data_IF_607267817035
#
_entry.id   IF_607267817035
#
_cell.length_a   1.000
_cell.length_b   1.000
_cell.length_c   1.000
_cell.angle_alpha   90.00
_cell.angle_beta   90.00
_cell.angle_gamma   90.00
#
_symmetry.space_group_name_H-M   'P 1'
#
loop_
_entity.id
_entity.type
_entity.pdbx_description
1 polymer ?
#
# COMPACT_ATOMS: atom_id res chain seq x y z
N UNK A 1 -14.56 12.48 2.01
CA UNK A 1 -15.69 11.71 2.37
C UNK A 1 -15.96 11.68 3.66
N UNK A 2 -16.78 11.28 4.20
CA UNK A 2 -17.50 10.89 5.69
C UNK A 2 -16.94 10.16 5.86
N UNK A 3 -15.87 9.22 6.51
CA UNK A 3 -15.62 7.50 7.33
C UNK A 3 -16.57 6.74 7.83
N UNK A 4 -17.65 7.41 8.79
CA UNK A 4 -18.27 6.57 9.56
C UNK A 4 -19.12 5.64 8.85
N UNK A 5 -19.04 4.30 8.75
CA UNK A 5 -19.76 3.46 8.20
C UNK A 5 -19.23 3.00 6.71
N UNK A 6 -18.30 3.63 6.33
CA UNK A 6 -17.45 3.15 5.33
C UNK A 6 -17.17 2.26 5.28
N UNK A 7 -17.20 1.32 4.14
CA UNK A 7 -16.10 0.53 4.43
C UNK A 7 -14.79 0.42 3.73
N UNK A 8 -13.75 0.28 4.45
CA UNK A 8 -11.89 0.63 3.92
C UNK A 8 -11.78 -0.94 3.54
N UNK A 9 -11.02 -1.19 2.65
CA UNK A 9 -10.40 -2.89 2.15
C UNK A 9 -8.77 -2.09 1.95
N UNK A 10 -8.03 -3.33 2.78
CA UNK A 10 -6.72 -2.81 2.64
C UNK A 10 -5.76 -3.88 2.45
N UNK A 11 -5.03 -4.00 1.23
CA UNK A 11 -3.78 -5.28 1.56
C UNK A 11 -2.82 -5.11 1.92
N UNK A 12 -2.33 -6.10 2.28
CA UNK A 12 -1.08 -6.14 3.38
C UNK A 12 -1.61 -5.34 4.45
N UNK A 13 -2.45 -5.98 5.17
CA UNK A 13 -3.05 -5.28 6.96
C UNK A 13 -2.49 -5.94 7.62
N UNK A 14 -1.90 -7.34 7.86
CA UNK A 14 -1.32 -8.09 9.29
C UNK A 14 -0.51 -6.93 9.52
N UNK A 15 0.30 -6.53 9.24
CA UNK A 15 1.25 -5.54 10.07
C UNK A 15 1.78 -3.94 9.76
N UNK A 16 2.28 -3.52 10.35
CA UNK A 16 3.45 -2.58 9.53
C UNK A 16 2.55 -1.07 9.11
N UNK A 17 2.42 -0.66 8.22
CA UNK A 17 1.48 0.31 7.18
C UNK A 17 0.30 0.24 7.41
N UNK A 18 0.08 -1.37 6.59
CA UNK A 18 -1.18 -1.63 6.24
C UNK A 18 -2.18 -1.81 7.52
N UNK A 19 -1.53 -2.16 8.60
CA UNK A 19 -2.44 -2.40 10.13
C UNK A 19 -2.39 -1.14 10.70
N UNK A 20 -1.46 0.14 10.57
CA UNK A 20 -1.66 0.91 11.22
C UNK A 20 -3.02 1.98 10.36
N UNK A 21 -3.05 1.89 8.93
CA UNK A 21 -4.27 1.91 8.32
C UNK A 21 -4.88 1.38 8.79
N UNK A 22 -5.44 0.34 9.14
CA UNK A 22 -6.53 -0.36 9.60
C UNK A 22 -6.87 0.66 10.75
N UNK A 23 -6.35 0.63 11.35
CA UNK A 23 -6.33 1.29 13.01
C UNK A 23 -7.31 2.47 13.03
N UNK A 24 -6.58 3.37 12.10
CA UNK A 24 -6.54 4.68 11.91
C UNK A 24 -8.28 5.17 10.99
N UNK A 25 -8.47 4.20 9.88
CA UNK A 25 -9.62 4.18 9.65
C UNK A 25 -10.69 3.98 10.61
N UNK A 26 -10.71 2.55 11.52
CA UNK A 26 -11.56 2.05 12.39
C UNK A 26 -11.55 3.20 13.73
N UNK A 27 -10.56 3.57 13.75
CA UNK A 27 -11.37 4.73 14.46
C UNK A 27 -11.48 6.01 13.98
N UNK A 28 -11.90 6.04 13.40
CA UNK A 28 -12.90 7.15 12.37
C UNK A 28 -14.55 6.39 12.61
N UNK A 29 -14.29 4.93 12.36
CA UNK A 29 -15.82 4.33 12.57
C UNK A 29 -16.03 3.96 10.72
N UNK A 30 -14.92 3.81 10.39
CA UNK A 30 -15.03 2.89 9.17
C UNK A 30 -15.04 1.38 9.56
N UNK A 31 -16.14 0.22 8.95
CA UNK A 31 -15.59 -0.81 8.82
C UNK A 31 -14.49 -1.12 7.59
N UNK A 32 -13.83 -2.36 8.35
CA UNK A 32 -12.99 -2.78 7.97
C UNK A 32 -12.76 -3.91 7.15
N UNK A 33 -12.43 -4.41 5.83
CA UNK A 33 -12.05 -5.71 5.41
C UNK A 33 -10.48 -5.78 5.06
N UNK A 34 -9.74 -6.15 5.84
CA UNK A 34 -8.51 -6.72 6.09
C UNK A 34 -8.03 -7.86 5.58
N UNK A 35 -6.93 -7.43 4.46
CA UNK A 35 -6.50 -8.79 3.60
C UNK A 35 -5.06 -8.80 3.95
N UNK A 36 -4.52 -10.02 3.54
CA UNK A 36 -3.17 -10.14 3.68
C UNK A 36 -2.82 -12.02 3.83
N UNK A 37 -1.75 -12.70 3.26
CA UNK A 37 -1.29 -13.55 2.97
C UNK A 37 -0.88 -14.36 4.74
N UNK A 38 -0.82 -13.78 5.85
CA UNK A 38 -0.47 -13.86 6.59
C UNK A 38 -1.70 -13.92 7.36
N UNK A 39 -2.10 -14.78 7.85
CA UNK A 39 -3.79 -15.31 8.95
C UNK A 39 -3.47 -14.83 10.36
N UNK A 40 -2.51 -15.22 10.79
CA UNK A 40 -2.54 -15.05 12.36
C UNK A 40 -2.75 -13.42 12.79
N UNK A 41 -1.35 -12.90 12.01
CA UNK A 41 -1.13 -11.93 12.51
C UNK A 41 -2.61 -10.93 11.86
N UNK A 42 -2.96 -11.19 10.65
CA UNK A 42 -3.80 -10.76 10.01
C UNK A 42 -5.28 -10.92 10.92
N UNK A 43 -5.74 -11.32 12.04
CA UNK A 43 -6.63 -11.77 12.69
C UNK A 43 -6.32 -11.13 13.75
N UNK A 44 -5.27 -10.60 14.24
CA UNK A 44 -5.14 -10.43 15.74
C UNK A 44 -5.55 -8.25 14.34
N UNK A 45 -5.29 -8.04 13.43
CA UNK A 45 -5.51 -6.61 13.07
C UNK A 45 -6.78 -6.90 12.90
N UNK A 46 -7.92 -7.66 12.74
CA UNK A 46 -9.37 -7.44 12.73
C UNK A 46 -9.81 -7.56 14.15
N UNK A 47 -8.91 -8.30 15.17
CA UNK A 47 -9.45 -8.24 16.69
C UNK A 47 -9.51 -6.55 16.97
N UNK A 48 -8.35 -5.86 16.61
CA UNK A 48 -8.18 -4.66 16.84
C UNK A 48 -9.05 -3.59 16.71
N UNK A 49 -9.25 -3.47 14.99
CA UNK A 49 -10.37 -2.92 15.15
C UNK A 49 -11.51 -2.91 15.15
N UNK A 50 -11.85 -4.56 15.42
CA UNK A 50 -13.26 -4.45 16.07
C UNK A 50 -13.51 -3.99 17.61
N UNK A 51 -12.28 -4.20 18.35
CA UNK A 51 -12.18 -3.60 19.46
C UNK A 51 -12.51 -2.02 19.95
N UNK A 52 -12.00 -0.86 18.65
CA UNK A 52 -12.50 0.24 18.28
C UNK A 52 -14.03 0.40 17.85
N UNK A 53 -14.92 -0.73 17.92
CA UNK A 53 -16.28 -0.19 17.97
C UNK A 53 -16.61 -0.31 16.56
N UNK A 54 -16.00 -1.26 15.41
CA UNK A 54 -16.65 -1.31 14.19
C UNK A 54 -16.56 -2.55 13.48
N UNK A 55 -17.18 -2.77 12.36
CA UNK A 55 -17.10 -4.19 11.90
C UNK A 55 -15.92 -4.74 11.34
N UNK A 56 -15.06 -5.80 11.74
CA UNK A 56 -13.94 -5.91 10.74
C UNK A 56 -13.99 -7.22 10.51
N UNK A 57 -13.42 -7.56 8.97
CA UNK A 57 -13.74 -9.07 8.70
C UNK A 57 -11.77 -9.18 8.05
N UNK A 58 -11.30 -10.21 8.48
CA UNK A 58 -9.96 -10.75 7.55
C UNK A 58 -10.41 -11.62 6.36
N UNK A 59 -9.76 -11.68 5.23
CA UNK A 59 -9.87 -12.23 4.40
C UNK A 59 -8.54 -12.73 3.70
N UNK A 60 -8.09 -13.81 4.07
CA UNK A 60 -6.47 -14.67 3.45
C UNK A 60 -6.60 -14.05 1.67
N UNK A 61 -5.31 -13.89 0.90
CA UNK A 61 -5.65 -12.81 -0.34
C UNK A 61 -3.82 -12.68 -0.52
N UNK A 62 -3.81 -13.38 -1.39
CA UNK A 62 -2.48 -13.57 -2.34
C UNK A 62 -3.05 -12.57 -3.76
N UNK A 63 -2.69 -11.28 -3.03
CA UNK A 63 -2.58 -10.11 -4.87
C UNK A 63 -2.38 -10.57 -5.99
N UNK A 64 -1.59 -11.39 -6.04
CA UNK A 64 -1.17 -12.21 -7.47
C UNK A 64 -2.05 -12.92 -7.76
N UNK A 65 -2.58 -13.46 -7.14
CA UNK A 65 -3.83 -14.23 -7.60
C UNK A 65 -5.42 -13.71 -8.35
N UNK A 66 -5.28 -13.44 -9.73
CA UNK A 66 -6.66 -12.75 -10.17
C UNK A 66 -7.59 -13.18 -9.78
N UNK A 67 -7.92 -14.73 -9.51
CA UNK A 67 -9.10 -15.65 -9.27
C UNK A 67 -9.52 -15.32 -7.75
N UNK A 68 -8.15 -15.19 -7.29
CA UNK A 68 -8.84 -14.97 -5.45
C UNK A 68 -9.02 -13.55 -5.41
N UNK A 69 -8.08 -12.78 -6.14
CA UNK A 69 -8.63 -10.79 -5.59
C UNK A 69 -10.32 -11.22 -6.04
N UNK A 70 -10.35 -11.87 -7.39
CA UNK A 70 -12.30 -11.66 -7.67
C UNK A 70 -13.30 -12.11 -6.65
N UNK A 71 -12.73 -13.25 -6.20
CA UNK A 71 -13.76 -13.96 -5.17
C UNK A 71 -13.45 -13.10 -3.96
N UNK A 72 -12.52 -12.84 -3.77
CA UNK A 72 -12.56 -11.90 -2.56
C UNK A 72 -13.47 -10.42 -2.29
N UNK A 73 -13.12 -9.86 -3.17
CA UNK A 73 -13.61 -8.45 -3.66
C UNK A 73 -15.61 -8.75 -3.51
N UNK A 74 -15.88 -10.05 -4.36
CA UNK A 74 -17.15 -10.26 -4.35
C UNK A 74 -17.59 -10.75 -2.83
N UNK A 75 -16.69 -11.26 -1.89
CA UNK A 75 -17.37 -11.78 -0.77
C UNK A 75 -17.27 -10.12 0.09
N UNK A 76 -16.65 -9.47 0.47
CA UNK A 76 -16.52 -8.17 0.62
C UNK A 76 -17.66 -7.73 0.68
N UNK A 77 -17.96 -7.32 -0.82
CA UNK A 77 -19.28 -6.27 -1.00
C UNK A 77 -20.61 -7.36 -0.43
N UNK A 78 -20.65 -8.94 -0.85
CA UNK A 78 -21.67 -9.79 -0.10
C UNK A 78 -21.59 -9.61 1.59
N UNK A 79 -20.74 -9.32 2.46
CA UNK A 79 -20.65 -9.15 3.61
C UNK A 79 -20.83 -8.06 4.24
N UNK A 80 -20.48 -6.73 3.55
CA UNK A 80 -20.82 -5.54 3.69
C UNK A 80 -21.32 -4.63 3.14
N UNK A 81 -22.27 -4.96 1.98
CA UNK A 81 -22.94 -4.46 1.05
C UNK A 81 -22.54 -3.32 0.60
N UNK A 82 -21.23 -2.86 0.33
CA UNK A 82 -20.41 -1.47 0.34
C UNK A 82 -19.07 -1.97 -0.08
N UNK A 83 -18.43 -0.74 -0.96
CA UNK A 83 -17.16 -0.86 -1.20
C UNK A 83 -16.81 0.42 -1.53
N UNK A 84 -16.39 1.61 -0.53
CA UNK A 84 -16.17 2.53 -0.60
C UNK A 84 -14.62 3.20 -1.09
N UNK A 85 -13.69 2.35 -0.04
CA UNK A 85 -12.10 2.85 -0.36
C UNK A 85 -11.35 1.44 -0.08
N UNK A 86 -10.43 1.50 -1.23
CA UNK A 86 -9.51 0.84 -1.41
C UNK A 86 -8.08 1.09 -1.32
N UNK A 87 -7.02 0.34 -0.31
CA UNK A 87 -5.93 0.44 0.00
C UNK A 87 -4.86 -0.37 -0.70
N UNK A 88 -4.04 -0.01 -1.84
CA UNK A 88 -3.55 -1.18 -2.01
C UNK A 88 -1.81 -0.48 -1.57
N UNK A 89 -1.76 -1.40 -0.48
CA UNK A 89 -0.32 -1.29 0.55
C UNK A 89 -0.01 -2.79 0.34
N UNK A 90 -0.07 -3.70 -0.35
CA UNK A 90 1.05 -4.96 -0.37
C UNK A 90 1.80 -4.54 -1.06
N UNK A 91 3.04 -5.43 -0.79
CA UNK A 91 4.16 -5.04 -1.58
C UNK A 91 5.54 -5.55 -0.51
N UNK A 92 6.37 -6.24 -1.19
CA UNK A 92 7.69 -6.96 -0.62
C UNK A 92 9.22 -6.01 -1.21
N UNK A 93 10.34 -6.13 -0.91
CA UNK A 93 11.35 -5.98 -1.58
C UNK A 93 12.20 -7.62 -1.99
N UNK A 94 13.28 -7.12 -3.11
CA UNK A 94 14.03 -8.21 -3.22
C UNK A 94 15.20 -7.49 -3.88
N UNK A 95 16.00 -7.22 -3.15
CA UNK A 95 16.81 -5.74 -3.35
C UNK A 95 18.30 -6.75 -4.09
N UNK A 96 18.59 -6.28 -5.04
CA UNK A 96 20.25 -6.68 -5.55
C UNK A 96 20.50 -5.72 -6.67
N UNK A 97 22.12 -4.92 -6.64
CA UNK A 97 22.16 -4.23 -7.33
C UNK A 97 22.00 -5.27 -8.64
N UNK A 98 21.96 -4.13 -10.12
CA UNK A 98 22.17 -4.79 -11.46
C UNK A 98 22.98 -5.73 -11.88
N UNK A 99 24.20 -5.27 -11.62
CA UNK A 99 25.32 -5.48 -11.53
C UNK A 99 26.49 -5.42 -10.51
N UNK A 100 27.01 -6.34 -9.72
CA UNK A 100 28.27 -5.97 -9.02
C UNK A 100 29.28 -7.43 -9.32
N UNK A 101 30.68 -6.23 -9.65
CA UNK A 101 31.40 -6.83 -10.13
C UNK A 101 32.32 -6.03 -9.27
N UNK A 102 33.83 -6.65 -9.94
CA UNK A 102 35.56 -6.50 -9.10
C UNK A 102 36.62 -7.05 -9.64
N UNK A 103 37.15 -6.27 -10.35
CA UNK A 103 38.40 -6.40 -10.59
C UNK A 103 38.04 -7.03 -12.03
N UNK A 104 36.99 -6.35 -12.94
CA UNK A 104 36.47 -7.45 -14.17
C UNK A 104 36.03 -8.53 -13.71
N UNK A 105 35.57 -9.04 -12.68
CA UNK A 105 34.91 -10.27 -12.75
C UNK A 105 32.81 -10.09 -12.37
N UNK A 106 32.39 -10.58 -12.50
CA UNK A 106 31.66 -10.32 -12.01
C UNK A 106 30.43 -11.70 -10.79
N UNK A 107 30.30 -10.64 -9.45
CA UNK A 107 30.16 -11.55 -8.67
C UNK A 107 28.47 -11.65 -8.59
N UNK A 108 27.43 -11.01 -8.89
CA UNK A 108 26.39 -11.08 -9.04
C UNK A 108 25.84 -10.10 -9.49
N UNK A 109 24.51 -10.93 -10.24
CA UNK A 109 23.32 -9.43 -10.65
C UNK A 109 22.17 -9.79 -10.20
N UNK A 110 21.24 -8.84 -10.67
CA UNK A 110 19.69 -8.87 -10.27
C UNK A 110 19.04 -10.09 -10.95
N UNK A 111 18.40 -10.85 -10.58
CA UNK A 111 18.19 -12.04 -11.16
C UNK A 111 16.34 -11.80 -11.62
N UNK A 112 16.30 -12.60 -12.89
CA UNK A 112 15.12 -12.22 -13.76
C UNK A 112 13.55 -12.76 -12.45
N UNK A 113 13.96 -13.92 -11.51
CA UNK A 113 13.19 -14.19 -10.85
C UNK A 113 12.61 -12.72 -9.36
N UNK A 114 13.94 -12.62 -8.97
CA UNK A 114 13.84 -10.65 -8.46
C UNK A 114 13.06 -10.09 -8.43
N UNK A 115 13.54 -9.80 -9.46
CA UNK A 115 12.33 -9.07 -10.74
C UNK A 115 10.96 -9.29 -10.86
N UNK A 116 10.83 -10.75 -11.21
CA UNK A 116 9.36 -10.63 -11.18
C UNK A 116 8.48 -10.72 -9.84
N UNK A 117 9.31 -11.22 -9.23
CA UNK A 117 8.77 -11.77 -7.62
C UNK A 117 8.07 -10.17 -7.17
N UNK A 118 9.13 -8.76 -7.47
CA UNK A 118 8.30 -7.70 -7.13
C UNK A 118 7.39 -6.85 -7.99
N UNK A 119 7.63 -7.09 -9.35
CA UNK A 119 6.39 -6.76 -10.05
C UNK A 119 5.48 -7.55 -9.74
N UNK A 120 5.09 -8.79 -9.83
CA UNK A 120 4.03 -9.54 -9.54
C UNK A 120 3.25 -9.00 -8.36
N UNK A 121 4.01 -8.63 -7.62
CA UNK A 121 3.15 -7.96 -5.68
C UNK A 121 2.58 -6.66 -6.07
N UNK A 122 3.99 -6.01 -6.38
CA UNK A 122 4.06 -4.35 -6.46
C UNK A 122 3.38 -3.48 -7.13
N UNK A 123 3.09 -3.85 -8.09
CA UNK A 123 2.68 -3.33 -9.24
C UNK A 123 1.42 -4.62 -10.25
N UNK A 124 1.65 -5.61 -10.36
CA UNK A 124 0.69 -6.86 -11.14
C UNK A 124 -0.87 -6.25 -10.02
N UNK A 125 -0.34 -7.31 -8.58
CA UNK A 125 -1.39 -7.05 -8.27
C UNK A 125 -1.90 -5.70 -7.56
N UNK A 126 -1.36 -4.54 -7.32
CA UNK A 126 -1.86 -3.36 -7.60
C UNK A 126 -2.86 -2.93 -8.90
N UNK A 127 -2.37 -3.20 -9.79
CA UNK A 127 -3.41 -3.36 -10.77
C UNK A 127 -4.77 -4.33 -10.90
N UNK A 128 -4.92 -5.58 -10.13
CA UNK A 128 -5.84 -6.67 -10.08
C UNK A 128 -6.52 -5.82 -9.02
N UNK A 129 -5.76 -5.81 -8.15
CA UNK A 129 -6.72 -5.33 -6.96
C UNK A 129 -7.73 -3.89 -7.32
N UNK A 130 -6.84 -2.90 -8.09
CA UNK A 130 -7.05 -1.52 -8.14
C UNK A 130 -8.75 -1.80 -9.86
N UNK A 131 -8.20 -2.84 -10.58
CA UNK A 131 -9.05 -2.72 -11.54
C UNK A 131 -10.80 -3.53 -10.68
N UNK A 132 -10.27 -4.61 -9.66
CA UNK A 132 -11.91 -5.20 -9.42
C UNK A 132 -12.32 -4.47 -8.12
N UNK A 133 -11.19 -3.15 -7.16
CA UNK A 133 -11.79 -2.62 -6.33
C UNK A 133 -13.07 -1.34 -7.40
N UNK A 134 -12.39 -1.16 -8.29
CA UNK A 134 -12.91 -0.12 -8.61
C UNK A 134 -14.21 -0.77 -9.91
N UNK A 135 -14.39 -1.18 -9.93
CA UNK A 135 -15.35 -2.52 -10.75
C UNK A 135 -16.58 -2.81 -9.69
N UNK A 136 -16.02 -2.59 -8.42
CA UNK A 136 -16.95 -3.05 -7.45
C UNK A 136 -18.03 -1.63 -7.05
N UNK A 137 -16.85 -0.65 -6.82
CA UNK A 137 -17.19 0.86 -6.44
C UNK A 137 -18.21 1.21 -7.53
N UNK A 138 -18.26 0.88 -8.73
CA UNK A 138 -19.43 1.24 -9.83
C UNK A 138 -20.23 0.83 -9.96
N UNK A 139 -20.46 -0.89 -9.19
CA UNK A 139 -21.58 -1.66 -9.03
C UNK A 139 -22.29 -1.28 -8.42
N UNK A 140 -21.76 -1.12 -6.94
CA UNK A 140 -22.07 -0.40 -5.63
C UNK A 140 -23.01 0.79 -6.06
N UNK A 141 -22.11 1.74 -6.62
CA UNK A 141 -23.10 3.07 -7.43
C UNK A 141 -22.86 4.08 -5.99
N UNK A 142 -21.91 4.33 -5.20
CA UNK A 142 -21.50 5.08 -4.54
C UNK A 142 -20.24 6.13 -4.24
N UNK A 143 -19.63 5.77 -5.82
CA UNK A 143 -17.96 6.57 -6.34
C UNK A 143 -17.45 5.75 -5.19
N UNK A 144 -16.05 6.29 -4.63
CA UNK A 144 -15.41 5.54 -3.84
C UNK A 144 -13.97 6.27 -3.76
N UNK A 145 -12.72 5.68 -3.04
CA UNK A 145 -11.57 6.00 -3.28
C UNK A 145 -10.13 5.06 -3.58
N UNK A 146 -9.41 5.14 -4.66
CA UNK A 146 -8.26 3.92 -4.20
C UNK A 146 -7.03 5.03 -3.58
N UNK A 147 -6.87 4.81 -2.54
CA UNK A 147 -5.81 4.45 -2.12
C UNK A 147 -4.33 3.88 -2.39
N UNK A 148 -2.96 4.05 -3.37
CA UNK A 148 -1.88 3.82 -3.65
C UNK A 148 -1.01 3.82 -2.40
N UNK A 149 -0.03 3.21 -2.54
CA UNK A 149 0.76 2.94 -1.33
C UNK A 149 2.24 2.84 -2.88
N UNK A 150 2.95 3.76 -3.12
CA UNK A 150 3.86 4.33 -3.62
C UNK A 150 5.46 4.05 -2.90
N UNK A 151 6.51 4.74 -3.24
CA UNK A 151 7.66 5.05 -2.34
C UNK A 151 8.39 6.10 -3.01
N UNK A 152 9.09 6.81 -1.90
CA UNK A 152 10.48 7.90 -2.79
C UNK A 152 11.33 7.18 -3.70
N UNK A 153 11.41 6.28 -3.38
CA UNK A 153 11.97 4.90 -4.21
C UNK A 153 11.92 4.82 -5.52
N UNK A 154 10.37 5.37 -5.84
CA UNK A 154 10.06 5.31 -7.16
C UNK A 154 11.02 6.44 -8.13
N UNK A 155 11.97 7.88 -7.74
CA UNK A 155 12.75 8.02 -7.99
C UNK A 155 14.28 7.98 -8.60
N UNK A 156 14.34 6.51 -8.18
CA UNK A 156 15.83 5.88 -8.29
C UNK A 156 16.39 5.15 -6.51
N UNK A 157 16.54 3.87 -6.20
CA UNK A 157 17.16 3.59 -5.18
C UNK A 157 18.32 2.91 -5.54
N UNK A 158 20.08 2.84 -5.47
CA UNK A 158 20.63 1.95 -6.14
C UNK A 158 20.41 0.48 -5.37
N UNK A 159 20.35 -0.50 -5.87
CA UNK A 159 20.26 -1.75 -5.42
C UNK A 159 18.33 -2.10 -5.45
N UNK A 160 17.42 -1.54 -5.87
CA UNK A 160 15.81 -1.83 -6.15
C UNK A 160 15.66 -1.04 -7.52
N UNK A 161 16.19 -1.85 -8.38
CA UNK A 161 15.57 -1.58 -10.06
C UNK A 161 14.45 -1.85 -10.30
N UNK A 162 13.79 -3.10 -9.67
CA UNK A 162 12.37 -3.90 -9.76
C UNK A 162 12.11 -3.26 -8.86
N UNK A 163 11.70 -2.57 -7.74
CA UNK A 163 11.28 -1.91 -6.57
C UNK A 163 11.18 -0.46 -6.92
N UNK A 164 11.91 0.63 -7.62
CA UNK A 164 11.53 1.73 -8.01
C UNK A 164 10.94 1.51 -9.15
N UNK A 165 10.98 0.40 -10.04
CA UNK A 165 10.34 0.98 -12.06
C UNK A 165 8.67 0.27 -11.00
N UNK A 166 8.54 -0.18 -10.19
CA UNK A 166 7.05 -0.81 -9.67
C UNK A 166 6.49 -0.18 -8.75
N UNK A 167 7.23 0.68 -8.22
CA UNK A 167 6.50 2.21 -7.15
C UNK A 167 6.50 3.38 -8.33
N UNK A 168 7.11 3.66 -9.37
CA UNK A 168 6.96 4.60 -10.51
C UNK A 168 5.70 4.27 -10.93
N UNK A 169 5.26 2.81 -11.60
CA UNK A 169 4.20 2.38 -12.55
C UNK A 169 3.25 2.64 -11.51
N UNK A 170 3.42 2.47 -10.44
CA UNK A 170 2.01 2.71 -9.18
C UNK A 170 1.69 4.12 -9.57
N UNK A 171 2.44 5.10 -9.10
CA UNK A 171 2.50 6.19 -9.06
C UNK A 171 1.73 6.70 -10.53
N UNK A 172 2.32 6.07 -11.72
CA UNK A 172 1.85 6.54 -12.98
C UNK A 172 0.22 6.41 -13.03
N UNK A 173 -0.04 4.95 -12.41
CA UNK A 173 -1.55 4.38 -12.43
C UNK A 173 -2.28 5.27 -11.86
N UNK A 174 -2.08 5.66 -10.81
CA UNK A 174 -2.84 6.83 -10.15
C UNK A 174 -3.24 7.84 -10.47
N UNK A 175 -2.62 8.33 -11.61
CA UNK A 175 -2.62 9.48 -12.34
C UNK A 175 -4.12 9.00 -13.29
N UNK A 176 -3.31 8.09 -14.35
CA UNK A 176 -4.27 7.26 -15.32
C UNK A 176 -5.80 7.36 -14.18
N UNK A 177 -5.84 6.43 -13.84
CA UNK A 177 -7.11 5.79 -13.04
C UNK A 177 -8.03 7.13 -12.06
N UNK A 178 -7.16 8.51 -11.49
CA UNK A 178 -7.68 9.29 -11.47
C UNK A 178 -8.74 10.29 -12.74
N UNK A 179 -7.90 10.07 -13.64
CA UNK A 179 -8.58 10.75 -15.19
C UNK A 179 -9.78 9.71 -15.52
N UNK A 180 -9.90 8.16 -15.90
CA UNK A 180 -10.95 7.80 -15.99
C UNK A 180 -11.87 7.08 -14.98
N UNK A 181 -11.88 7.26 -14.30
CA UNK A 181 -12.63 6.68 -12.91
C UNK A 181 -13.37 7.90 -12.20
N UNK A 182 -12.98 9.10 -12.42
CA UNK A 182 -13.72 10.57 -12.24
C UNK A 182 -15.15 10.63 -12.88
N UNK A 183 -15.24 10.26 -14.11
CA UNK A 183 -16.94 9.91 -14.65
C UNK A 183 -17.82 9.08 -13.31
N UNK A 184 -17.38 8.38 -12.51
CA UNK A 184 -18.09 7.44 -11.69
C UNK A 184 -18.01 7.41 -10.26
N UNK A 185 -17.50 9.08 -10.04
CA UNK A 185 -17.51 9.34 -8.72
C UNK A 185 -16.43 9.09 -7.72
N UNK A 186 -14.85 8.00 -8.63
CA UNK A 186 -13.93 7.69 -8.27
C UNK A 186 -12.73 7.85 -8.16
N UNK A 187 -12.16 8.80 -7.39
CA UNK A 187 -10.67 9.40 -6.93
C UNK A 187 -9.57 8.71 -6.83
N UNK A 188 -8.47 8.81 -6.89
CA UNK A 188 -6.98 7.97 -7.17
C UNK A 188 -6.15 8.76 -6.79
N UNK A 189 -5.73 8.23 -5.79
CA UNK A 189 -4.63 9.06 -4.77
C UNK A 189 -3.49 7.97 -4.64
N UNK A 190 -1.95 8.34 -4.22
CA UNK A 190 -1.44 7.99 -4.01
C UNK A 190 -0.44 8.27 -2.39
N UNK A 191 -0.02 7.49 -1.81
CA UNK A 191 1.30 8.11 -0.68
C UNK A 191 2.49 7.82 -0.97
N UNK A 192 3.90 8.37 -0.84
CA UNK A 192 4.79 7.92 -1.35
C UNK A 192 5.32 8.18 -0.12
N UNK A 193 5.55 7.00 1.23
CA UNK A 193 6.63 7.07 2.13
C UNK A 193 8.12 7.27 1.82
N UNK A 194 8.65 7.78 2.77
CA UNK A 194 9.87 7.58 3.30
C UNK A 194 10.74 6.47 3.86
N UNK A 195 11.74 6.47 4.63
CA UNK A 195 12.19 4.72 5.37
C UNK A 195 11.01 5.28 6.39
N UNK A 196 9.95 4.12 7.31
CA UNK A 196 9.50 4.06 8.35
C UNK A 196 9.89 2.92 9.10
N UNK A 197 9.70 3.39 10.34
CA UNK A 197 9.82 2.14 11.35
C UNK A 197 8.86 0.80 11.48
N UNK A 198 9.13 0.18 10.38
CA UNK A 198 8.79 -1.55 10.30
C UNK A 198 9.23 -2.34 10.58
N UNK A 199 8.80 -3.77 10.19
CA UNK A 199 9.62 -4.55 10.78
C UNK A 199 10.47 -4.96 9.79
N UNK A 200 10.27 -4.87 8.34
CA UNK A 200 11.62 -4.43 7.79
C UNK A 200 12.90 -3.81 8.23
N UNK A 201 12.50 -2.89 8.41
CA UNK A 201 14.03 -1.69 8.93
C UNK A 201 14.54 -2.50 10.32
N UNK A 202 13.46 -2.84 11.39
CA UNK A 202 13.99 -3.53 12.45
C UNK A 202 15.15 -4.23 12.20
N UNK A 203 15.03 -5.20 11.28
CA UNK A 203 15.91 -6.70 10.82
C UNK A 203 16.99 -6.07 10.36
N UNK A 204 17.27 -4.77 9.94
CA UNK A 204 18.76 -4.28 9.42
C UNK A 204 19.54 -4.28 10.43
N UNK A 205 20.61 -3.96 10.46
CA UNK A 205 21.80 -3.81 11.05
C UNK A 205 21.62 -2.25 11.63
N UNK A 206 22.08 -1.75 13.18
CA UNK A 206 22.05 -0.52 13.69
C UNK A 206 22.64 0.56 13.20
N UNK A 207 23.82 0.22 12.38
CA UNK A 207 24.76 1.18 11.85
C UNK A 207 23.93 1.78 10.62
N UNK A 208 23.49 0.93 9.71
CA UNK A 208 22.44 1.05 8.66
C UNK A 208 21.75 2.07 9.26
N UNK A 209 20.44 1.79 10.07
CA UNK A 209 19.37 2.33 10.53
C UNK A 209 19.85 3.76 10.79
N UNK A 210 21.21 4.04 11.34
CA UNK A 210 21.83 5.33 11.46
C UNK A 210 21.99 6.52 10.43
N UNK A 211 22.57 5.72 9.63
CA UNK A 211 22.92 6.49 8.31
C UNK A 211 21.69 6.37 7.84
N UNK A 212 20.41 5.56 7.93
CA UNK A 212 18.78 6.18 7.10
C UNK A 212 18.67 6.98 7.93
N UNK A 213 18.46 7.49 8.82
CA UNK A 213 18.50 8.82 9.92
C UNK A 213 18.91 9.79 9.46
N UNK A 214 20.47 9.34 9.61
CA UNK A 214 21.33 10.75 9.48
C UNK A 214 21.22 11.44 7.56
N UNK A 215 20.58 10.84 6.91
CA UNK A 215 20.03 10.98 5.46
C UNK A 215 18.44 11.69 5.82
N UNK A 216 18.16 11.34 6.90
CA UNK A 216 16.44 11.86 6.72
C UNK A 216 16.70 13.25 7.14
N UNK A 217 16.44 14.58 6.78
CA UNK A 217 16.02 16.26 7.48
C UNK A 217 15.71 15.97 8.15
N UNK A 218 14.35 15.33 9.46
CA UNK A 218 13.84 15.16 9.97
C UNK A 218 14.61 14.75 11.32
N UNK A 219 15.97 13.57 10.92
CA UNK A 219 16.76 12.76 11.52
C UNK A 219 16.19 11.61 12.37
N UNK A 220 14.95 10.64 11.92
CA UNK A 220 14.36 9.81 12.34
C UNK A 220 13.58 9.44 10.92
N UNK A 221 13.09 8.22 11.81
CA UNK A 221 11.94 7.40 10.62
C UNK A 221 10.72 7.54 10.98
N UNK A 222 10.00 7.74 9.44
CA UNK A 222 8.93 8.34 10.22
C UNK A 222 8.06 6.65 10.57
N UNK A 223 6.71 6.96 11.73
CA UNK A 223 6.06 6.30 11.86
C UNK A 223 4.70 5.40 11.03
N UNK A 224 4.37 4.30 11.24
CA UNK A 224 3.55 4.02 10.59
C UNK A 224 2.16 5.11 10.59
N UNK A 225 1.43 5.67 11.40
CA UNK A 225 0.72 6.19 12.25
C UNK A 225 1.19 7.74 11.30
N UNK A 226 1.85 7.90 11.19
CA UNK A 226 2.09 9.58 10.02
C UNK A 226 1.68 8.86 8.46
N UNK A 227 1.91 7.96 8.41
CA UNK A 227 1.54 7.15 6.65
C UNK A 227 -0.11 6.77 7.16
N UNK A 228 -0.66 6.81 7.96
CA UNK A 228 -1.91 5.95 7.99
C UNK A 228 -2.60 7.47 8.18
N UNK A 229 -2.18 8.49 9.25
CA UNK A 229 -3.11 9.33 8.74
C UNK A 229 -3.10 10.53 7.76
N UNK A 230 -1.99 10.34 6.68
CA UNK A 230 -1.87 10.39 5.36
C UNK A 230 -3.43 10.00 4.72
N UNK A 231 -3.47 8.87 4.74
CA UNK A 231 -4.51 8.37 4.13
C UNK A 231 -5.81 8.26 4.92
N UNK A 232 -5.96 9.06 5.71
CA UNK A 232 -6.97 9.37 6.52
C UNK A 232 -7.54 10.81 6.17
N UNK A 233 -6.31 11.42 5.71
CA UNK A 233 -6.69 12.61 5.08
C UNK A 233 -7.02 12.67 3.28
N UNK A 234 -6.36 11.78 2.99
CA UNK A 234 -7.06 12.05 1.95
C UNK A 234 -7.81 11.24 1.59
N UNK A 235 -8.65 10.32 2.53
CA UNK A 235 -9.88 10.32 2.16
C UNK A 235 -11.12 11.35 2.93
N UNK A 236 -10.69 12.07 3.40
CA UNK A 236 -11.58 12.91 4.50
C UNK A 236 -11.53 14.43 3.25
N UNK A 237 -10.49 14.32 2.28
CA UNK A 237 -10.30 15.47 1.27
C UNK A 237 -10.65 15.13 0.15
N UNK A 238 -12.03 15.91 -0.23
CA UNK A 238 -12.44 15.09 -1.48
C UNK A 238 -11.89 15.74 -2.62
N UNK A 239 -11.28 17.10 -2.75
CA UNK A 239 -10.53 17.32 -3.69
C UNK A 239 -8.97 16.97 -4.07
N UNK A 240 -8.97 15.93 -3.36
CA UNK A 240 -7.16 14.98 -3.64
C UNK A 240 -7.67 14.08 -4.47
N UNK A 241 -7.20 14.22 -6.11
CA UNK A 241 -7.25 13.15 -6.70
C UNK A 241 -6.17 13.11 -8.10
N UNK A 242 -5.29 12.32 -8.38
CA UNK A 242 -4.58 11.99 -9.41
C UNK A 242 -2.98 12.42 -8.81
N UNK A 243 -3.04 12.50 -7.72
CA UNK A 243 -1.61 12.82 -6.56
C UNK A 243 -0.90 11.80 -6.05
N UNK A 244 0.29 12.21 -5.88
CA UNK A 244 1.46 11.55 -5.30
C UNK A 244 1.04 12.35 -3.80
N UNK A 245 1.19 11.87 -2.39
CA UNK A 245 1.75 12.87 -1.25
C UNK A 245 2.88 12.13 -0.88
N UNK A 246 4.10 12.50 -1.06
CA UNK A 246 5.40 12.16 -0.05
C UNK A 246 4.98 12.61 1.57
N UNK A 247 5.87 11.44 2.46
CA UNK A 247 5.50 11.42 3.65
C UNK A 247 6.99 10.81 3.96
N UNK A 248 7.86 11.80 3.93
CA UNK A 248 9.62 11.16 4.05
C UNK A 248 10.51 11.64 4.64
N UNK A 249 10.02 12.92 5.30
CA UNK A 249 10.41 13.66 6.63
C UNK A 249 11.88 14.94 5.76
N UNK A 250 11.65 14.93 4.56
CA UNK A 250 12.20 15.20 3.19
C UNK A 250 13.18 14.83 2.94
N UNK A 251 13.06 13.57 2.70
CA UNK A 251 14.16 12.60 2.54
C UNK A 251 14.19 12.80 0.82
N UNK A 252 15.02 13.30 -0.34
CA UNK A 252 15.37 12.44 -1.81
C UNK A 252 15.94 12.22 -2.05
N UNK A 253 15.61 11.25 -2.33
CA UNK A 253 17.26 10.23 -2.93
C UNK A 253 17.35 10.03 -3.98
#
# INVERSE_FOLDING_TARGET
MQLRKKVVVITGAARGIGRAMALAFAERGADIAALDRDAAPLEETRSACESLGVRARAHVLDVTQEAQVVKTFDTIVAEFRRFDVLVNNAGITRDALLIKAQDGAIHSKMSLAQWQAVMDVNLTGVFLCGREGAERMVQVGNGGLIVNISSISREGNPGQSNYSAAKAGVAAMTVVWAKELARYGIRSAAIAPGFCATEILSAMKPEMVDRVKAAVPLRRLGEPAEIAATAVFIAENDFVTGRVVEVDGGLRL
#
